data_IF_269243827598
#
_entry.id   IF_269243827598
#
_cell.length_a   1.000
_cell.length_b   1.000
_cell.length_c   1.000
_cell.angle_alpha   90.00
_cell.angle_beta   90.00
_cell.angle_gamma   90.00
#
_symmetry.space_group_name_H-M   'P 1'
#
loop_
_entity.id
_entity.type
_entity.pdbx_description
1 polymer ?
#
# COMPACT_ATOMS: atom_id res chain seq x y z
N UNK A 1 20.55 -71.32 14.97
CA UNK A 1 19.79 -71.00 14.56
C UNK A 1 18.88 -69.55 15.19
N UNK A 2 19.81 -68.56 14.86
CA UNK A 2 19.46 -67.43 16.11
C UNK A 2 18.83 -65.92 15.64
N UNK A 3 18.34 -65.59 15.75
CA UNK A 3 17.28 -65.04 15.87
C UNK A 3 17.77 -63.12 15.87
N UNK A 4 17.90 -62.07 15.03
CA UNK A 4 18.25 -60.82 15.96
C UNK A 4 16.88 -60.03 15.58
N UNK A 5 16.36 -59.96 17.15
CA UNK A 5 15.60 -58.76 17.62
C UNK A 5 15.86 -58.99 19.01
N UNK A 6 16.63 -58.24 19.46
CA UNK A 6 16.95 -57.67 20.69
C UNK A 6 17.87 -56.42 20.67
N UNK A 7 17.71 -55.34 20.74
CA UNK A 7 18.77 -54.26 21.44
C UNK A 7 17.89 -53.03 21.06
N UNK A 8 17.35 -51.82 21.92
CA UNK A 8 17.69 -51.77 23.53
C UNK A 8 16.95 -50.38 23.81
N UNK A 9 16.30 -49.58 24.89
CA UNK A 9 15.77 -48.65 24.96
C UNK A 9 16.72 -48.23 25.76
N UNK A 10 17.30 -46.78 25.62
CA UNK A 10 18.26 -45.93 26.43
C UNK A 10 16.70 -45.26 27.33
N UNK A 11 17.15 -45.15 28.73
CA UNK A 11 16.45 -44.07 29.66
C UNK A 11 17.00 -42.65 29.06
N UNK A 12 16.50 -41.53 30.14
CA UNK A 12 16.76 -40.70 30.42
C UNK A 12 18.21 -39.79 30.24
N UNK A 13 18.24 -38.92 29.78
CA UNK A 13 19.25 -37.43 30.20
C UNK A 13 19.86 -37.83 31.45
N UNK A 14 21.26 -37.28 30.85
CA UNK A 14 21.85 -35.57 31.38
C UNK A 14 23.24 -35.57 30.36
N UNK A 15 23.83 -34.05 30.18
CA UNK A 15 25.02 -33.76 30.02
C UNK A 15 25.39 -33.88 28.78
N UNK A 16 25.08 -32.73 27.59
CA UNK A 16 25.75 -31.64 26.91
C UNK A 16 25.61 -30.64 27.16
N UNK A 17 26.90 -30.26 27.85
CA UNK A 17 27.39 -28.73 28.00
C UNK A 17 27.55 -28.18 26.53
N UNK A 18 26.95 -27.32 26.25
CA UNK A 18 27.63 -26.25 25.18
C UNK A 18 27.27 -24.92 25.91
N UNK A 19 27.87 -24.37 26.03
CA UNK A 19 28.57 -23.14 26.48
C UNK A 19 28.83 -22.10 25.06
N UNK A 20 27.69 -21.28 24.55
CA UNK A 20 28.09 -20.32 23.73
C UNK A 20 27.24 -18.96 24.26
N UNK A 21 27.66 -18.25 25.19
CA UNK A 21 27.27 -17.04 25.58
C UNK A 21 27.64 -16.42 24.09
N UNK A 22 26.37 -15.19 24.10
CA UNK A 22 26.47 -14.64 22.49
C UNK A 22 24.75 -13.91 22.63
N UNK A 23 24.68 -12.95 23.51
CA UNK A 23 23.33 -12.16 22.73
C UNK A 23 23.58 -11.86 21.42
N UNK A 24 22.15 -12.56 20.69
CA UNK A 24 21.39 -12.24 19.61
C UNK A 24 19.81 -11.49 19.52
N UNK A 25 20.36 -10.48 19.70
CA UNK A 25 18.94 -9.20 19.72
C UNK A 25 18.06 -9.94 19.03
N UNK A 26 16.45 -10.55 19.83
CA UNK A 26 15.17 -10.54 19.77
C UNK A 26 14.94 -9.18 18.97
N UNK A 27 15.19 -8.64 17.67
CA UNK A 27 14.74 -8.27 16.32
C UNK A 27 12.68 -7.91 16.83
N UNK A 28 12.48 -7.09 17.07
CA UNK A 28 10.95 -6.77 17.31
C UNK A 28 10.69 -7.31 15.91
N UNK A 29 9.46 -7.70 15.97
CA UNK A 29 8.64 -7.64 14.52
C UNK A 29 8.41 -6.27 14.05
N UNK A 30 8.17 -5.95 12.96
CA UNK A 30 8.23 -4.99 11.89
C UNK A 30 6.28 -5.17 12.59
N UNK A 31 5.89 -4.19 12.83
CA UNK A 31 4.35 -4.16 12.43
C UNK A 31 4.11 -3.14 11.05
N UNK A 32 3.80 -4.06 10.14
CA UNK A 32 3.39 -3.63 8.84
C UNK A 32 1.53 -4.21 8.33
N UNK A 33 1.18 -3.25 8.48
CA UNK A 33 -0.52 -3.20 7.70
C UNK A 33 -1.66 -3.50 8.91
N UNK A 34 -1.86 -2.53 9.07
CA UNK A 34 -2.74 -1.83 10.21
C UNK A 34 -2.52 -0.32 9.94
N UNK A 35 -3.27 0.43 9.14
CA UNK A 35 -3.28 1.70 8.94
C UNK A 35 -4.64 2.10 8.71
N UNK A 36 -5.41 3.24 9.11
CA UNK A 36 -6.03 4.40 8.70
C UNK A 36 -5.33 5.25 8.04
N UNK A 37 -5.75 6.69 7.67
CA UNK A 37 -5.02 7.70 7.27
C UNK A 37 -3.43 7.63 7.81
N UNK A 38 -2.70 7.64 7.07
CA UNK A 38 -1.17 8.21 7.93
C UNK A 38 -1.19 9.43 8.38
N UNK A 39 -0.81 9.69 9.61
CA UNK A 39 -0.71 10.94 9.90
C UNK A 39 -0.05 12.23 9.58
N UNK A 40 -0.57 13.04 8.86
CA UNK A 40 -0.11 13.71 7.89
C UNK A 40 0.65 15.49 8.48
N UNK A 41 2.31 15.01 7.95
CA UNK A 41 3.29 16.10 7.87
C UNK A 41 3.22 17.27 6.94
N UNK A 42 2.87 18.82 7.40
CA UNK A 42 2.87 19.61 6.26
C UNK A 42 4.58 20.66 6.24
N UNK A 43 5.06 20.58 5.48
CA UNK A 43 6.29 21.71 5.63
C UNK A 43 5.91 23.06 5.04
N UNK A 44 5.79 23.97 5.67
CA UNK A 44 5.46 25.53 5.69
C UNK A 44 6.75 25.99 5.51
N UNK A 45 6.75 27.27 5.23
CA UNK A 45 7.70 28.84 5.30
C UNK A 45 7.81 29.51 3.99
N UNK A 46 8.35 30.41 4.18
CA UNK A 46 8.80 31.22 2.36
C UNK A 46 9.36 30.50 1.59
N UNK A 47 9.45 31.05 0.78
CA UNK A 47 9.96 30.66 -1.02
C UNK A 47 11.25 30.95 -0.15
N UNK A 48 12.15 29.64 -1.10
CA UNK A 48 14.15 29.25 -1.11
C UNK A 48 14.56 29.10 0.71
N UNK A 49 13.68 28.93 1.59
CA UNK A 49 14.35 28.40 2.58
C UNK A 49 14.54 26.88 2.64
N UNK A 50 14.61 26.54 1.31
CA UNK A 50 15.15 24.85 1.01
C UNK A 50 13.71 23.92 1.96
N UNK A 51 12.70 23.90 1.62
CA UNK A 51 11.17 23.07 2.06
C UNK A 51 11.55 21.55 1.03
N UNK A 52 12.12 22.03 -0.38
CA UNK A 52 11.70 21.07 -1.17
C UNK A 52 12.70 20.07 -1.15
N UNK A 53 14.34 20.77 -0.78
CA UNK A 53 14.70 19.84 -0.30
C UNK A 53 14.94 19.06 0.96
N UNK A 54 14.43 20.03 2.14
CA UNK A 54 14.36 18.69 3.12
C UNK A 54 13.12 17.78 2.74
N UNK A 55 12.45 18.19 2.17
CA UNK A 55 11.36 16.70 1.65
C UNK A 55 11.70 16.06 1.10
N UNK A 56 12.58 15.97 -0.26
CA UNK A 56 13.58 15.22 -0.89
C UNK A 56 14.30 14.54 0.28
N UNK A 57 14.99 14.88 1.14
CA UNK A 57 15.87 14.51 2.05
C UNK A 57 14.96 13.73 3.08
N UNK A 58 13.57 13.64 3.23
CA UNK A 58 12.75 13.08 4.26
C UNK A 58 12.12 11.63 3.37
N UNK A 59 12.37 11.66 2.18
CA UNK A 59 11.54 10.58 1.17
C UNK A 59 12.71 9.61 1.04
N UNK A 60 13.87 10.28 1.07
CA UNK A 60 14.81 9.17 0.59
C UNK A 60 14.68 8.87 -1.17
N UNK A 61 16.00 8.27 -1.74
CA UNK A 61 16.14 8.07 -2.93
C UNK A 61 15.52 7.08 -3.87
N UNK A 62 14.21 6.22 -3.15
CA UNK A 62 13.50 5.25 -3.66
C UNK A 62 12.40 6.06 -4.62
N UNK A 63 12.26 7.50 -4.60
CA UNK A 63 11.32 7.61 -5.71
C UNK A 63 11.19 8.65 -6.44
N UNK A 64 12.70 9.37 -6.08
CA UNK A 64 12.88 10.43 -7.16
C UNK A 64 13.12 9.83 -8.65
N UNK A 65 12.13 9.99 -9.31
CA UNK A 65 12.69 10.33 -10.60
C UNK A 65 12.76 11.67 -11.09
N UNK A 66 13.58 12.56 -10.44
CA UNK A 66 13.87 13.59 -11.38
C UNK A 66 13.31 14.44 -12.96
N UNK A 67 12.39 14.61 -12.63
CA UNK A 67 11.91 15.49 -14.23
C UNK A 67 12.05 17.32 -13.54
N UNK A 68 13.53 17.81 -13.52
CA UNK A 68 13.83 19.03 -13.39
C UNK A 68 13.29 19.90 -14.25
N UNK A 69 11.94 20.19 -14.64
CA UNK A 69 11.09 21.15 -15.66
C UNK A 69 10.96 22.59 -14.52
N UNK A 70 12.01 23.39 -14.35
CA UNK A 70 11.60 24.70 -13.61
C UNK A 70 10.10 25.42 -14.72
N UNK A 71 8.73 25.42 -14.20
CA UNK A 71 7.77 26.02 -14.85
C UNK A 71 6.51 25.49 -14.35
N UNK A 72 6.35 24.16 -13.80
CA UNK A 72 5.13 24.15 -13.27
C UNK A 72 4.49 24.08 -11.80
N UNK A 73 3.37 24.92 -12.10
CA UNK A 73 3.01 25.43 -10.35
C UNK A 73 1.15 24.81 -10.74
N UNK A 74 0.99 24.38 -10.12
CA UNK A 74 0.60 24.15 -8.43
C UNK A 74 -0.82 22.65 -8.21
N UNK A 75 -0.33 21.79 -7.34
CA UNK A 75 -1.10 21.10 -6.37
C UNK A 75 -0.41 20.53 -5.56
N UNK A 76 -0.77 20.45 -4.32
CA UNK A 76 -0.63 19.91 -2.34
C UNK A 76 0.20 18.67 -3.57
N UNK A 77 1.99 18.16 -3.29
CA UNK A 77 2.44 17.38 -3.86
C UNK A 77 2.11 16.44 -2.01
N UNK A 78 1.81 15.13 -2.02
CA UNK A 78 1.65 14.40 -1.11
C UNK A 78 2.70 13.37 -1.13
N UNK A 79 3.83 12.96 -0.11
CA UNK A 79 4.49 12.33 -0.48
C UNK A 79 5.04 11.09 0.63
N UNK A 80 4.66 9.59 0.19
CA UNK A 80 4.71 9.20 1.81
C UNK A 80 6.46 8.88 2.33
N UNK A 81 6.47 8.77 3.78
CA UNK A 81 7.61 8.21 4.07
C UNK A 81 7.42 7.69 5.12
N UNK A 82 8.89 6.96 5.50
CA UNK A 82 8.79 6.14 7.29
C UNK A 82 9.85 6.24 7.51
N UNK A 83 9.76 6.73 8.94
CA UNK A 83 10.92 7.09 9.39
C UNK A 83 10.85 5.66 11.13
N UNK A 84 12.19 4.90 11.75
CA UNK A 84 11.96 4.13 12.50
C UNK A 84 10.46 3.13 12.75
N UNK A 85 10.34 2.95 11.80
CA UNK A 85 9.55 1.77 11.21
C UNK A 85 8.10 2.64 11.25
N UNK A 86 7.47 4.20 11.39
CA UNK A 86 6.29 4.40 11.54
C UNK A 86 6.14 5.11 9.84
N UNK A 87 5.28 5.05 9.57
CA UNK A 87 4.57 5.21 8.11
C UNK A 87 3.85 7.15 8.57
N UNK A 88 4.07 8.29 7.41
CA UNK A 88 3.40 9.40 7.78
C UNK A 88 3.32 9.82 6.02
N UNK A 89 2.56 10.70 5.83
CA UNK A 89 2.43 11.24 4.52
C UNK A 89 3.04 12.75 4.76
N UNK A 90 4.47 13.13 3.79
CA UNK A 90 4.84 14.50 4.08
C UNK A 90 3.90 15.69 2.75
N UNK A 91 3.14 16.90 3.00
CA UNK A 91 3.02 17.37 1.88
C UNK A 91 3.29 18.66 2.28
N UNK A 92 4.40 19.09 0.86
CA UNK A 92 4.83 19.95 1.06
C UNK A 92 4.05 21.01 -0.03
N UNK A 93 4.16 22.40 0.84
CA UNK A 93 3.07 23.46 0.75
C UNK A 93 3.26 24.18 -0.72
N UNK A 94 5.00 23.82 -1.14
CA UNK A 94 5.26 24.82 -2.70
C UNK A 94 5.80 26.36 -2.11
N UNK A 95 7.09 26.36 -2.46
CA UNK A 95 7.34 27.73 -2.23
C UNK A 95 6.66 28.94 -3.59
N UNK A 96 6.24 29.74 -3.44
CA UNK A 96 5.44 30.67 -5.04
C UNK A 96 5.34 31.92 -4.16
N UNK A 97 5.51 32.78 -4.85
CA UNK A 97 5.77 33.92 -5.14
C UNK A 97 4.32 34.76 -5.10
N UNK A 98 4.02 35.78 -4.36
CA UNK A 98 2.62 36.46 -4.09
C UNK A 98 3.14 37.59 -5.00
N UNK A 99 2.49 38.30 -6.47
CA UNK A 99 1.93 39.06 -7.21
C UNK A 99 2.23 40.86 -6.09
N UNK A 100 3.24 41.86 -6.06
CA UNK A 100 3.56 42.27 -5.19
C UNK A 100 2.92 43.45 -4.65
N UNK A 101 1.52 43.27 -4.06
CA UNK A 101 0.73 43.78 -3.35
C UNK A 101 0.34 43.39 -1.47
N UNK A 102 0.42 42.19 -1.44
CA UNK A 102 0.21 41.90 -0.58
C UNK A 102 0.82 40.40 0.30
N UNK A 103 1.92 39.99 -0.26
CA UNK A 103 2.80 38.84 0.41
C UNK A 103 2.87 38.29 1.31
N UNK A 104 2.20 39.00 2.16
CA UNK A 104 2.73 38.30 3.98
C UNK A 104 1.15 38.01 4.38
N UNK A 105 -0.03 38.10 3.73
CA UNK A 105 -1.44 37.56 3.63
C UNK A 105 -1.42 36.32 2.97
N UNK A 106 -0.56 35.90 1.64
CA UNK A 106 -0.55 35.33 0.75
C UNK A 106 -0.27 33.64 1.59
N UNK A 107 1.12 34.23 2.11
CA UNK A 107 2.19 33.11 2.66
C UNK A 107 1.04 32.52 3.63
N UNK A 108 -0.01 33.63 4.68
CA UNK A 108 -0.72 33.30 5.76
C UNK A 108 -1.46 32.14 5.01
N UNK A 109 -2.48 32.89 4.79
CA UNK A 109 -3.18 31.96 3.77
C UNK A 109 -2.96 30.25 3.23
N UNK A 110 -2.04 30.43 2.68
CA UNK A 110 -1.54 29.10 2.34
C UNK A 110 -0.81 28.11 3.00
N UNK A 111 -0.05 29.13 4.26
CA UNK A 111 0.35 27.85 5.39
C UNK A 111 -1.45 27.63 6.30
N UNK A 112 -2.15 28.09 6.48
CA UNK A 112 -3.53 28.18 6.92
C UNK A 112 -4.41 26.89 5.90
N UNK A 113 -4.37 27.01 4.95
CA UNK A 113 -4.63 25.89 3.91
C UNK A 113 -3.75 24.57 4.48
N UNK A 114 -2.95 24.91 4.68
CA UNK A 114 -1.26 22.98 4.78
C UNK A 114 -2.23 22.91 6.24
N UNK A 115 -1.87 23.81 6.95
CA UNK A 115 -2.12 23.50 8.60
C UNK A 115 -3.61 22.79 8.73
N UNK A 116 -4.65 23.08 8.10
CA UNK A 116 -5.75 22.76 8.23
C UNK A 116 -5.82 20.43 8.00
N UNK A 117 -5.45 20.34 7.29
CA UNK A 117 -5.06 19.11 6.69
C UNK A 117 -3.93 18.31 7.20
N UNK A 118 -3.15 19.09 8.45
CA UNK A 118 -1.68 18.22 8.95
C UNK A 118 -2.02 17.96 10.41
N UNK A 119 -1.40 16.40 10.79
CA UNK A 119 -1.28 16.14 12.21
C UNK A 119 -0.17 17.11 12.95
N UNK A 120 1.15 17.70 12.39
CA UNK A 120 2.28 17.76 12.78
C UNK A 120 2.90 18.97 11.80
N UNK A 121 2.98 20.41 11.56
CA UNK A 121 3.59 21.46 11.14
C UNK A 121 5.18 21.28 11.05
N UNK A 122 5.73 21.64 9.99
CA UNK A 122 7.53 21.68 10.05
C UNK A 122 7.50 23.02 9.42
N UNK A 123 7.85 24.27 10.26
CA UNK A 123 8.10 25.24 9.72
C UNK A 123 9.12 25.92 9.78
N UNK A 124 9.64 25.72 8.34
CA UNK A 124 10.88 25.99 7.41
C UNK A 124 11.56 27.32 7.85
N UNK A 125 12.81 27.50 8.06
CA UNK A 125 13.44 29.09 7.85
C UNK A 125 14.78 28.82 7.85
N UNK A 126 15.23 29.97 6.88
CA UNK A 126 16.69 30.14 6.83
C UNK A 126 17.09 30.64 7.64
N UNK A 127 18.35 29.59 8.23
CA UNK A 127 19.56 30.43 9.48
C UNK A 127 20.36 31.43 9.00
N UNK A 128 20.26 31.39 7.68
CA UNK A 128 21.38 32.23 7.38
C UNK A 128 20.83 33.72 7.37
N UNK A 129 19.46 33.86 7.12
CA UNK A 129 18.81 35.19 6.79
C UNK A 129 18.48 35.47 8.10
N UNK A 130 18.11 34.37 8.96
CA UNK A 130 16.93 34.77 10.29
C UNK A 130 15.80 35.16 10.43
N UNK A 131 15.18 35.31 11.36
CA UNK A 131 13.68 35.64 11.07
C UNK A 131 13.33 36.63 10.31
N UNK A 132 12.20 36.93 9.68
CA UNK A 132 11.37 37.82 8.89
C UNK A 132 9.80 38.39 9.14
N UNK A 133 9.71 39.42 8.76
CA UNK A 133 8.45 40.34 9.20
C UNK A 133 7.18 39.41 8.69
N UNK A 134 7.61 39.14 7.14
CA UNK A 134 7.05 37.33 7.04
C UNK A 134 7.17 35.93 7.80
N UNK A 135 7.88 36.01 8.56
CA UNK A 135 7.53 34.37 9.29
C UNK A 135 6.72 34.88 10.30
N UNK A 136 7.50 36.16 10.64
CA UNK A 136 6.60 36.32 12.08
C UNK A 136 4.80 36.10 11.82
N UNK A 137 4.45 36.99 10.38
CA UNK A 137 2.97 36.56 9.90
C UNK A 137 2.78 34.83 10.07
N UNK A 138 3.70 34.36 9.35
CA UNK A 138 2.86 32.76 9.40
C UNK A 138 2.84 32.33 10.67
N UNK A 139 3.90 32.87 11.79
CA UNK A 139 4.18 32.64 13.28
C UNK A 139 2.61 32.66 14.16
N UNK A 140 2.33 34.08 13.98
CA UNK A 140 0.98 34.52 14.88
C UNK A 140 -0.60 33.40 14.12
N UNK A 141 0.03 32.92 12.60
CA UNK A 141 -0.69 32.02 11.61
C UNK A 141 -0.89 30.89 12.67
N UNK A 142 -0.11 30.57 13.03
CA UNK A 142 0.44 28.76 13.21
C UNK A 142 0.31 29.02 14.57
N UNK A 143 0.50 29.81 15.68
CA UNK A 143 0.25 29.71 16.73
C UNK A 143 -1.31 29.60 17.06
N UNK A 144 -2.17 30.02 16.26
CA UNK A 144 -3.85 30.11 16.18
C UNK A 144 -4.33 28.35 15.92
N UNK A 145 -3.51 27.94 15.37
CA UNK A 145 -3.91 26.53 14.57
C UNK A 145 -4.43 25.19 15.66
N UNK A 146 -3.30 25.73 16.91
CA UNK A 146 -3.30 24.28 17.86
C UNK A 146 -3.07 23.42 17.99
N UNK A 147 -1.86 23.35 16.69
CA UNK A 147 -1.23 22.16 16.15
C UNK A 147 -0.06 21.93 16.33
N UNK A 148 0.54 20.64 16.85
CA UNK A 148 2.26 21.12 16.91
C UNK A 148 2.51 21.88 15.92
N UNK A 149 3.96 22.87 16.09
CA UNK A 149 4.41 22.98 15.34
C UNK A 149 6.07 23.10 15.99
N UNK A 150 6.88 22.53 14.80
CA UNK A 150 8.16 22.01 14.73
C UNK A 150 8.74 23.42 14.35
N UNK A 151 9.64 24.39 14.82
CA UNK A 151 10.64 25.50 14.22
C UNK A 151 11.82 24.61 13.13
N UNK A 152 12.51 24.51 12.36
CA UNK A 152 12.94 24.20 11.49
C UNK A 152 14.28 24.86 11.01
N UNK A 153 15.26 25.01 11.73
CA UNK A 153 16.33 26.17 11.10
C UNK A 153 16.93 25.14 9.77
N UNK A 154 16.59 25.23 8.97
CA UNK A 154 17.51 25.19 7.45
C UNK A 154 18.83 25.66 7.23
N UNK A 155 19.95 25.03 6.59
CA UNK A 155 20.90 25.19 5.70
C UNK A 155 22.29 25.43 6.71
N UNK A 156 21.80 24.78 8.20
CA UNK A 156 22.92 25.23 9.25
C UNK A 156 24.37 24.04 8.75
N UNK A 157 24.88 24.40 8.44
CA UNK A 157 25.94 23.26 7.52
C UNK A 157 27.71 23.42 8.28
N UNK A 158 27.42 24.18 9.24
CA UNK A 158 29.00 23.62 10.54
C UNK A 158 28.43 24.16 11.87
N UNK A 159 28.70 24.04 12.85
CA UNK A 159 28.63 24.27 14.35
C UNK A 159 28.16 25.43 14.61
N UNK A 160 29.26 26.84 14.13
CA UNK A 160 29.03 27.88 14.63
C UNK A 160 27.44 28.64 13.50
N UNK A 161 26.77 27.54 12.68
CA UNK A 161 25.36 28.67 12.23
C UNK A 161 24.52 27.47 13.62
N UNK A 162 25.17 26.27 14.09
CA UNK A 162 24.12 25.91 14.94
C UNK A 162 23.70 26.77 16.19
N UNK A 163 24.89 27.77 16.59
CA UNK A 163 24.71 28.21 17.61
C UNK A 163 23.86 29.59 17.12
N UNK A 164 24.29 29.86 15.84
CA UNK A 164 23.50 30.72 15.66
C UNK A 164 21.68 30.96 15.03
N UNK A 165 21.55 29.73 14.98
CA UNK A 165 20.06 29.28 14.70
C UNK A 165 19.45 29.32 16.03
N UNK A 166 19.74 29.62 17.43
CA UNK A 166 19.16 30.03 18.65
C UNK A 166 18.61 31.40 18.86
N UNK A 167 19.35 32.16 17.90
CA UNK A 167 18.49 33.57 17.35
C UNK A 167 16.72 33.47 17.16
N UNK A 168 16.48 31.78 16.56
CA UNK A 168 15.42 31.65 15.96
C UNK A 168 14.31 31.51 17.11
N UNK A 169 14.65 31.32 18.16
CA UNK A 169 14.10 31.55 19.72
C UNK A 169 12.99 32.65 19.87
N UNK A 170 13.78 33.67 19.43
CA UNK A 170 12.48 34.57 19.13
C UNK A 170 11.30 34.51 18.90
N UNK A 171 11.06 33.61 17.85
CA UNK A 171 9.79 33.23 17.01
C UNK A 171 8.91 32.75 17.89
N UNK A 172 9.32 31.83 19.06
CA UNK A 172 8.89 31.99 20.41
C UNK A 172 7.60 30.37 19.79
N UNK A 173 8.23 29.44 18.92
CA UNK A 173 7.68 28.24 18.54
C UNK A 173 8.16 27.11 19.52
N UNK A 174 8.98 27.40 20.33
CA UNK A 174 10.19 26.28 20.85
C UNK A 174 11.21 26.43 20.46
N UNK A 175 12.05 25.35 20.79
CA UNK A 175 13.48 24.79 20.20
C UNK A 175 13.34 24.79 18.70
N UNK A 176 14.09 25.35 18.02
CA UNK A 176 14.64 25.50 16.75
C UNK A 176 15.61 23.86 16.80
N UNK A 177 15.35 23.10 15.57
CA UNK A 177 15.44 21.79 15.24
C UNK A 177 16.83 22.40 13.65
N UNK A 178 18.27 22.84 14.26
CA UNK A 178 19.20 22.73 13.27
C UNK A 178 19.02 22.06 12.15
N UNK A 179 18.97 21.86 11.09
CA UNK A 179 19.18 20.95 9.75
C UNK A 179 19.68 21.74 8.57
N UNK A 180 20.68 20.95 7.83
CA UNK A 180 21.11 21.00 6.56
C UNK A 180 20.69 20.09 5.77
N UNK A 181 19.14 20.27 5.20
CA UNK A 181 18.60 19.54 4.38
C UNK A 181 19.49 19.08 3.13
N UNK A 182 20.71 19.74 2.46
CA UNK A 182 21.17 19.39 1.52
C UNK A 182 22.69 18.26 2.35
N UNK A 183 23.10 18.38 3.05
CA UNK A 183 24.04 17.38 3.92
C UNK A 183 23.52 16.26 4.95
N UNK A 184 22.31 16.42 5.04
CA UNK A 184 21.65 15.44 6.08
C UNK A 184 22.03 15.76 7.48
N UNK A 185 22.47 16.96 7.87
CA UNK A 185 23.06 17.21 9.41
C UNK A 185 21.73 17.57 9.71
N UNK A 186 21.41 17.29 11.10
CA UNK A 186 20.18 16.93 12.15
C UNK A 186 18.86 16.49 11.61
N UNK A 187 18.78 15.75 10.02
CA UNK A 187 17.37 15.40 9.92
C UNK A 187 17.03 14.21 10.63
N UNK A 188 17.97 12.96 11.42
CA UNK A 188 17.22 12.26 12.17
C UNK A 188 16.53 12.87 13.48
N UNK A 189 17.20 13.32 14.32
CA UNK A 189 16.59 14.60 15.08
C UNK A 189 15.26 15.22 15.12
N UNK A 190 15.43 16.10 13.65
CA UNK A 190 14.50 16.14 13.73
C UNK A 190 12.97 15.29 13.36
N UNK A 191 13.83 14.09 12.47
CA UNK A 191 12.39 13.48 12.38
C UNK A 191 11.78 12.32 13.90
N UNK A 192 12.90 12.31 14.76
CA UNK A 192 12.83 11.93 16.09
C UNK A 192 11.15 12.44 16.34
N UNK A 193 11.72 14.36 16.78
CA UNK A 193 11.21 14.99 17.42
C UNK A 193 9.30 14.84 16.74
N UNK A 194 9.68 14.89 14.70
CA UNK A 194 8.07 14.34 14.35
C UNK A 194 7.50 13.72 14.73
N UNK A 195 8.50 12.60 15.12
CA UNK A 195 7.42 11.33 15.24
C UNK A 195 6.65 11.51 17.04
N UNK A 196 7.47 12.16 17.58
CA UNK A 196 7.24 12.60 19.37
C UNK A 196 5.89 13.54 18.91
N UNK A 197 5.81 14.50 18.12
CA UNK A 197 4.90 15.45 17.99
C UNK A 197 3.39 15.18 17.46
N UNK A 198 3.65 13.73 16.45
CA UNK A 198 2.33 13.24 15.92
C UNK A 198 1.39 12.64 17.15
N UNK A 199 0.10 12.40 16.62
CA UNK A 199 -0.79 11.74 17.56
C UNK A 199 -0.30 10.33 18.02
N UNK A 200 -0.03 9.84 19.06
CA UNK A 200 0.32 8.75 19.96
C UNK A 200 -0.28 7.71 18.19
N UNK A 201 0.35 6.69 18.22
CA UNK A 201 0.13 5.39 17.21
C UNK A 201 -1.21 4.81 17.91
N UNK A 202 -2.43 4.75 17.05
CA UNK A 202 -3.73 4.13 17.65
C UNK A 202 -2.96 2.60 18.72
N UNK A 203 -3.60 2.05 19.54
CA UNK A 203 -3.48 1.23 20.24
C UNK A 203 -3.72 0.47 18.84
N UNK A 204 -3.11 -1.17 18.81
CA UNK A 204 -3.16 -2.45 17.41
C UNK A 204 -4.20 -2.48 17.22
N UNK A 205 -5.17 -2.24 18.55
CA UNK A 205 -6.83 -3.15 18.71
C UNK A 205 -8.07 -1.94 18.94
N UNK A 206 -7.68 -0.70 18.17
CA UNK A 206 -8.72 0.44 18.24
C UNK A 206 -9.21 0.43 17.02
N UNK A 207 -10.45 -0.05 16.31
CA UNK A 207 -10.81 -0.28 15.21
C UNK A 207 -11.73 1.17 14.89
N UNK A 208 -10.87 1.86 14.34
CA UNK A 208 -11.47 3.16 13.64
C UNK A 208 -12.51 2.38 13.02
N UNK A 209 -12.85 3.31 12.11
CA UNK A 209 -14.17 3.24 11.06
C UNK A 209 -13.24 3.21 9.80
N UNK A 210 -12.67 2.23 9.37
CA UNK A 210 -12.21 2.46 7.87
C UNK A 210 -13.58 2.62 6.93
N UNK A 211 -13.07 3.69 6.10
CA UNK A 211 -14.10 4.22 5.39
C UNK A 211 -14.22 3.07 4.55
N UNK A 212 -15.39 3.16 3.49
CA UNK A 212 -15.74 2.18 2.37
C UNK A 212 -14.72 1.46 1.71
N UNK A 213 -14.94 -0.03 1.78
CA UNK A 213 -14.25 -0.40 1.25
C UNK A 213 -14.03 -0.04 -0.45
N UNK A 214 -12.38 -0.13 -1.09
CA UNK A 214 -12.35 0.36 -2.31
C UNK A 214 -12.01 -0.65 -3.37
N UNK A 215 -13.21 -0.52 -4.39
CA UNK A 215 -13.43 -1.76 -5.77
C UNK A 215 -12.97 -1.41 -6.79
N UNK A 216 -12.27 -1.72 -7.60
CA UNK A 216 -12.08 -1.20 -8.97
C UNK A 216 -13.08 -2.51 -10.10
N UNK A 217 -13.78 -1.73 -10.85
CA UNK A 217 -14.42 -2.69 -11.92
C UNK A 217 -13.82 -2.24 -13.65
N UNK A 218 -12.99 -3.36 -13.20
CA UNK A 218 -12.23 -3.17 -15.12
C UNK A 218 -12.66 -4.57 -15.93
N UNK A 219 -12.32 -4.18 -17.07
CA UNK A 219 -12.75 -5.27 -17.84
C UNK A 219 -12.46 -4.70 -19.72
N UNK A 220 -12.74 -5.34 -20.77
CA UNK A 220 -12.59 -4.60 -22.02
C UNK A 220 -14.15 -3.76 -22.37
N UNK A 221 -13.56 -3.06 -23.35
CA UNK A 221 -15.16 -2.22 -23.85
C UNK A 221 -16.34 -3.40 -24.03
N UNK A 222 -17.14 -2.80 -24.05
CA UNK A 222 -18.71 -3.66 -24.02
C UNK A 222 -18.74 -4.86 -23.89
N UNK A 223 -17.57 -5.35 -22.80
CA UNK A 223 -18.42 -6.36 -21.68
C UNK A 223 -19.44 -6.10 -20.65
N UNK A 224 -19.64 -5.09 -20.73
CA UNK A 224 -21.49 -5.25 -19.45
C UNK A 224 -20.85 -3.94 -18.38
N UNK A 225 -19.68 -3.77 -17.83
CA UNK A 225 -19.79 -2.60 -16.88
C UNK A 225 -20.33 -1.83 -16.79
N UNK A 226 -20.76 -0.76 -17.57
CA UNK A 226 -22.01 0.07 -17.02
C UNK A 226 -22.91 -0.52 -16.88
N UNK A 227 -23.74 -2.19 -17.32
CA UNK A 227 -24.91 -2.34 -17.65
C UNK A 227 -24.86 -2.68 -15.71
N UNK A 228 -23.83 -3.85 -15.14
CA UNK A 228 -23.20 -3.66 -14.26
C UNK A 228 -23.70 -2.88 -13.06
N UNK A 229 -22.87 -1.73 -13.32
CA UNK A 229 -22.96 -0.68 -12.31
C UNK A 229 -24.40 -0.02 -11.96
N UNK A 230 -25.25 -0.07 -13.16
CA UNK A 230 -26.19 0.22 -13.50
C UNK A 230 -27.07 -0.41 -12.24
N UNK A 231 -27.00 -1.74 -12.44
CA UNK A 231 -27.66 -2.84 -11.72
C UNK A 231 -27.16 -2.96 -10.13
N UNK A 232 -25.89 -2.63 -9.91
CA UNK A 232 -26.00 -2.56 -8.22
C UNK A 232 -26.42 -1.33 -7.55
N UNK A 233 -26.14 -0.18 -8.73
CA UNK A 233 -26.84 1.36 -8.23
C UNK A 233 -28.47 1.62 -8.15
N UNK A 234 -28.87 0.18 -8.57
CA UNK A 234 -30.21 0.32 -8.74
C UNK A 234 -31.06 -0.79 -7.86
N UNK A 235 -30.84 -2.02 -7.53
CA UNK A 235 -30.95 -2.65 -6.05
C UNK A 235 -31.07 -1.78 -5.13
N UNK A 236 -30.58 -1.25 -5.01
CA UNK A 236 -30.00 -0.40 -3.36
C UNK A 236 -30.14 1.29 -3.56
N UNK A 237 -31.34 1.63 -4.15
CA UNK A 237 -31.69 3.17 -3.49
C UNK A 237 -32.19 3.34 -2.09
N UNK A 238 -31.03 3.38 -1.16
CA UNK A 238 -31.61 3.51 0.19
C UNK A 238 -30.20 4.95 0.76
N UNK A 239 -30.72 6.26 0.43
CA UNK A 239 -29.92 7.27 1.41
C UNK A 239 -28.40 7.37 0.90
N UNK A 240 -27.77 8.13 -0.14
CA UNK A 240 -26.99 9.26 0.16
C UNK A 240 -27.41 10.47 0.77
N UNK A 241 -27.61 11.04 2.05
CA UNK A 241 -28.13 11.82 2.68
C UNK A 241 -26.67 12.98 2.36
N UNK A 242 -27.02 13.80 1.66
CA UNK A 242 -26.07 15.12 1.34
C UNK A 242 -25.54 15.37 2.60
N UNK A 243 -24.90 15.31 3.39
CA UNK A 243 -24.44 16.23 4.79
C UNK A 243 -23.97 17.24 3.92
N UNK A 244 -24.22 18.26 3.92
CA UNK A 244 -23.88 19.45 3.69
C UNK A 244 -22.45 20.12 4.42
N UNK A 245 -21.40 20.26 3.81
CA UNK A 245 -20.04 20.74 4.37
C UNK A 245 -18.94 20.15 3.85
N UNK A 246 -18.53 19.23 3.58
CA UNK A 246 -17.13 18.93 3.39
C UNK A 246 -16.65 18.88 1.97
N UNK A 247 -15.38 20.12 1.44
CA UNK A 247 -15.06 20.33 0.09
C UNK A 247 -14.20 19.05 -0.06
N UNK A 248 -14.83 17.54 -0.83
CA UNK A 248 -14.56 16.39 -1.09
C UNK A 248 -13.88 16.96 -2.83
N UNK A 249 -12.38 16.04 -2.50
CA UNK A 249 -11.76 16.15 -4.24
C UNK A 249 -13.20 15.01 -5.16
N UNK A 250 -13.10 15.84 -6.34
CA UNK A 250 -13.95 14.92 -7.01
C UNK A 250 -13.77 13.62 -7.77
N UNK A 251 -14.50 12.93 -7.37
CA UNK A 251 -14.58 11.75 -8.35
C UNK A 251 -14.47 10.49 -7.65
N UNK A 252 -14.85 9.95 -6.42
CA UNK A 252 -15.08 8.61 -6.43
C UNK A 252 -16.40 8.42 -6.11
N UNK A 253 -17.44 6.99 -6.50
CA UNK A 253 -18.78 7.15 -6.21
C UNK A 253 -18.94 6.19 -5.27
N UNK A 254 -19.60 6.17 -3.93
CA UNK A 254 -20.40 5.44 -3.20
C UNK A 254 -20.84 4.49 -4.32
N UNK A 255 -20.82 2.79 -3.71
CA UNK A 255 -22.10 2.13 -3.88
C UNK A 255 -22.38 0.60 -3.12
N UNK A 256 -23.81 0.67 -2.78
CA UNK A 256 -23.81 -0.24 -2.13
C UNK A 256 -23.75 -2.07 -2.85
N UNK A 257 -23.21 -2.54 -2.27
CA UNK A 257 -23.28 -3.86 -3.24
C UNK A 257 -23.11 -4.91 -1.87
N UNK A 258 -24.80 -5.62 -1.92
CA UNK A 258 -24.86 -6.81 -0.71
C UNK A 258 -25.09 -6.12 0.81
N UNK A 259 -25.94 -5.18 0.80
CA UNK A 259 -25.84 -4.53 2.11
C UNK A 259 -24.46 -3.46 2.78
N UNK A 260 -23.61 -3.74 2.13
CA UNK A 260 -22.48 -3.01 2.37
C UNK A 260 -21.90 -1.96 1.73
N UNK A 261 -21.65 -0.75 1.80
CA UNK A 261 -20.94 0.37 1.01
C UNK A 261 -19.38 0.25 0.63
N UNK A 262 -19.37 0.43 -0.86
CA UNK A 262 -18.28 0.03 -0.96
C UNK A 262 -17.50 1.65 -2.13
N UNK A 263 -16.32 1.94 -1.85
CA UNK A 263 -15.81 2.72 -2.73
C UNK A 263 -15.98 2.82 -4.12
N UNK A 264 -16.30 2.98 -5.01
CA UNK A 264 -15.94 2.54 -6.70
C UNK A 264 -14.72 3.56 -7.06
N UNK A 265 -13.28 2.99 -7.55
CA UNK A 265 -12.15 3.24 -8.05
C UNK A 265 -12.69 3.85 -9.12
N UNK A 266 -12.39 5.43 -9.44
CA UNK A 266 -12.20 5.79 -11.31
C UNK A 266 -13.21 6.02 -12.16
N UNK A 267 -14.84 6.03 -11.43
CA UNK A 267 -16.15 6.42 -11.99
C UNK A 267 -16.30 7.32 -12.70
N UNK A 268 -15.39 8.40 -13.44
CA UNK A 268 -15.63 9.43 -14.26
C UNK A 268 -15.93 9.18 -15.63
N UNK A 269 -15.20 7.64 -16.05
CA UNK A 269 -15.37 7.31 -17.38
C UNK A 269 -16.28 6.13 -17.49
N UNK A 270 -16.95 5.62 -15.82
CA UNK A 270 -17.86 5.01 -16.10
C UNK A 270 -19.54 5.56 -16.28
N UNK A 271 -19.26 7.00 -15.99
CA UNK A 271 -20.79 7.48 -15.86
C UNK A 271 -20.72 8.56 -17.06
N UNK A 272 -19.46 9.26 -17.68
CA UNK A 272 -19.34 9.55 -18.92
C UNK A 272 -19.55 9.12 -19.94
N UNK A 273 -19.96 7.49 -20.27
CA UNK A 273 -20.50 6.48 -21.04
C UNK A 273 -21.79 6.88 -21.59
N UNK A 274 -22.28 6.91 -20.78
CA UNK A 274 -23.79 6.83 -21.05
C UNK A 274 -24.66 8.04 -21.59
N UNK A 275 -23.71 9.17 -22.36
CA UNK A 275 -23.97 10.44 -23.38
C UNK A 275 -23.01 10.57 -24.20
N UNK A 276 -21.91 9.95 -24.41
CA UNK A 276 -21.04 10.23 -25.69
C UNK A 276 -19.87 8.71 -26.06
N UNK A 277 -20.04 8.36 -26.89
CA UNK A 277 -18.75 7.39 -27.21
C UNK A 277 -18.36 8.46 -28.32
N UNK A 278 -17.11 9.24 -27.44
CA UNK A 278 -15.23 9.04 -28.61
C UNK A 278 -14.57 9.39 -27.87
N UNK A 279 -13.47 8.53 -28.66
CA UNK A 279 -11.97 8.73 -28.97
C UNK A 279 -11.43 8.44 -27.76
N UNK A 280 -10.69 7.66 -27.49
CA UNK A 280 -9.23 7.29 -26.87
C UNK A 280 -8.86 6.08 -26.46
N UNK A 281 -8.62 4.82 -27.18
CA UNK A 281 -8.15 4.30 -26.13
C UNK A 281 -6.84 4.07 -24.90
N UNK A 282 -5.63 4.83 -25.86
CA UNK A 282 -4.99 4.76 -25.07
C UNK A 282 -4.84 6.22 -23.69
N UNK A 283 -5.84 6.60 -23.47
CA UNK A 283 -6.62 7.38 -22.53
C UNK A 283 -7.53 6.26 -21.41
N UNK A 284 -7.68 5.25 -22.02
CA UNK A 284 -8.72 4.25 -20.95
C UNK A 284 -7.87 3.82 -20.76
N UNK A 285 -6.46 3.08 -21.37
CA UNK A 285 -5.19 2.29 -20.31
C UNK A 285 -4.57 2.68 -19.17
N UNK A 286 -3.96 4.28 -19.17
CA UNK A 286 -3.43 4.64 -17.84
C UNK A 286 -4.74 4.81 -17.12
N UNK A 287 -6.40 5.39 -17.04
CA UNK A 287 -6.99 5.36 -16.12
C UNK A 287 -7.40 3.98 -15.75
N UNK A 288 -6.94 3.17 -15.99
CA UNK A 288 -7.08 1.14 -15.78
C UNK A 288 -6.25 1.00 -14.06
N UNK A 289 -5.15 1.50 -14.99
CA UNK A 289 -3.67 1.55 -14.14
C UNK A 289 -4.05 2.43 -12.48
N UNK A 290 -4.27 3.67 -12.48
CA UNK A 290 -4.24 4.45 -11.47
C UNK A 290 -6.05 3.41 -11.00
N UNK A 291 -6.64 3.01 -11.36
CA UNK A 291 -7.82 2.55 -10.81
C UNK A 291 -7.30 1.04 -9.83
N UNK A 292 -6.73 0.43 -10.81
CA UNK A 292 -6.27 -0.67 -10.06
C UNK A 292 -5.53 -0.66 -8.72
N UNK A 293 -4.81 0.62 -8.98
CA UNK A 293 -3.51 0.65 -7.58
C UNK A 293 -3.90 1.18 -6.29
N UNK A 294 -5.23 2.21 -6.78
CA UNK A 294 -5.75 2.65 -5.82
C UNK A 294 -6.88 1.69 -4.91
N UNK A 295 -7.19 0.96 -5.81
CA UNK A 295 -8.58 -0.47 -5.21
C UNK A 295 -7.48 -1.33 -4.38
N UNK A 296 -8.67 -1.96 -3.92
CA UNK A 296 -7.99 -3.14 -2.54
C UNK A 296 -8.64 -4.24 -3.52
N UNK A 297 -9.75 -4.28 -3.97
CA UNK A 297 -10.10 -5.65 -4.95
C UNK A 297 -10.84 -5.22 -6.18
N UNK A 298 -10.12 -5.86 -7.07
CA UNK A 298 -10.89 -5.53 -8.56
C UNK A 298 -11.64 -7.23 -8.74
N UNK A 299 -12.79 -6.14 -9.49
CA UNK A 299 -14.02 -7.02 -10.51
C UNK A 299 -13.57 -7.16 -11.65
N UNK A 300 -12.78 -7.84 -12.45
CA UNK A 300 -12.34 -8.14 -13.92
C UNK A 300 -13.76 -8.82 -14.81
N UNK A 301 -14.26 -8.05 -15.27
CA UNK A 301 -15.54 -8.59 -15.90
C UNK A 301 -15.28 -8.94 -17.37
N UNK A 302 -15.43 -10.19 -18.27
CA UNK A 302 -15.45 -11.18 -19.05
C UNK A 302 -16.68 -11.16 -19.61
N UNK A 303 -16.74 -11.22 -21.06
CA UNK A 303 -18.09 -11.82 -21.92
C UNK A 303 -17.88 -13.36 -21.68
N UNK A 304 -18.76 -14.16 -21.47
CA UNK A 304 -19.14 -15.11 -21.13
C UNK A 304 -19.37 -16.04 -22.64
N UNK A 305 -19.98 -15.14 -23.63
CA UNK A 305 -20.69 -14.77 -24.88
C UNK A 305 -19.30 -15.31 -26.09
N UNK A 306 -18.44 -14.88 -25.67
CA UNK A 306 -17.16 -14.44 -26.22
C UNK A 306 -16.02 -15.18 -25.99
N UNK A 307 -15.04 -15.28 -26.97
CA UNK A 307 -13.38 -15.79 -26.49
C UNK A 307 -12.89 -14.91 -25.77
N UNK A 308 -11.87 -15.50 -24.64
CA UNK A 308 -11.20 -14.79 -24.16
C UNK A 308 -9.93 -14.16 -25.18
N UNK A 309 -9.61 -13.21 -25.05
CA UNK A 309 -8.96 -12.90 -25.64
C UNK A 309 -7.24 -12.21 -25.23
N UNK A 310 -6.60 -11.28 -25.83
CA UNK A 310 -5.06 -10.78 -25.05
C UNK A 310 -5.03 -9.69 -24.51
N UNK A 311 -6.56 -8.71 -24.90
CA UNK A 311 -7.12 -7.63 -23.87
C UNK A 311 -7.02 -7.84 -22.95
N UNK A 312 -7.98 -9.22 -22.50
CA UNK A 312 -8.64 -9.71 -21.06
C UNK A 312 -7.42 -10.07 -20.55
N UNK A 313 -6.52 -10.93 -21.05
CA UNK A 313 -4.95 -11.46 -20.19
C UNK A 313 -4.28 -10.36 -19.91
N UNK A 314 -4.33 -8.98 -20.58
CA UNK A 314 -3.29 -7.74 -20.25
C UNK A 314 -3.76 -7.54 -18.90
N UNK A 315 -4.92 -6.87 -18.38
CA UNK A 315 -5.92 -6.61 -17.57
C UNK A 315 -5.92 -7.40 -16.15
N UNK A 316 -6.06 -8.67 -16.68
CA UNK A 316 -5.91 -9.59 -15.33
C UNK A 316 -4.14 -9.53 -14.77
N UNK A 317 -3.43 -9.58 -15.85
CA UNK A 317 -2.09 -8.89 -15.60
C UNK A 317 -1.86 -8.14 -14.82
N UNK A 318 -2.13 -7.07 -14.89
CA UNK A 318 -2.52 -5.67 -14.84
C UNK A 318 -2.70 -5.96 -12.91
N UNK A 319 -3.27 -6.66 -12.64
CA UNK A 319 -4.79 -6.99 -11.39
C UNK A 319 -3.55 -7.84 -10.70
N UNK A 320 -3.25 -8.72 -10.95
CA UNK A 320 -2.30 -9.58 -10.17
C UNK A 320 -0.85 -8.85 -9.95
N UNK A 321 -0.01 -8.23 -11.05
CA UNK A 321 0.85 -7.81 -10.55
C UNK A 321 1.10 -6.07 -9.56
N UNK A 322 -0.16 -5.48 -10.15
CA UNK A 322 -0.40 -4.93 -8.77
C UNK A 322 -0.75 -5.25 -7.00
N UNK A 323 -1.03 -6.32 -7.14
CA UNK A 323 -0.86 -7.57 -5.89
C UNK A 323 -2.47 -6.82 -5.46
N UNK A 324 -3.52 -6.75 -6.43
CA UNK A 324 -4.95 -6.82 -5.46
C UNK A 324 -5.58 -7.75 -5.26
N UNK A 325 -6.51 -7.76 -4.88
CA UNK A 325 -7.32 -9.28 -4.41
C UNK A 325 -8.17 -9.22 -5.64
N UNK A 326 -8.53 -10.22 -6.53
CA UNK A 326 -9.31 -10.60 -7.62
C UNK A 326 -10.46 -11.59 -7.29
N UNK A 327 -11.67 -11.15 -8.15
CA UNK A 327 -13.01 -11.47 -8.62
C UNK A 327 -13.10 -11.58 -10.01
N UNK A 328 -13.23 -12.55 -10.54
CA UNK A 328 -13.46 -13.29 -11.85
C UNK A 328 -14.68 -13.08 -11.98
N UNK A 329 -15.99 -12.25 -12.43
CA UNK A 329 -17.18 -12.18 -13.38
C UNK A 329 -17.64 -12.37 -14.80
N UNK A 330 -17.85 -13.79 -14.96
CA UNK A 330 -17.95 -14.01 -16.51
C UNK A 330 -19.33 -13.29 -16.66
N UNK A 331 -19.74 -12.42 -17.52
CA UNK A 331 -21.06 -11.75 -17.50
C UNK A 331 -21.70 -11.83 -19.04
N UNK A 332 -22.60 -11.70 -19.19
CA UNK A 332 -23.74 -12.04 -20.14
C UNK A 332 -24.12 -13.48 -19.99
N UNK A 333 -23.89 -14.03 -19.04
CA UNK A 333 -23.94 -15.78 -18.92
C UNK A 333 -25.84 -15.93 -19.62
N UNK A 334 -26.80 -15.49 -19.39
CA UNK A 334 -27.78 -15.42 -20.30
C UNK A 334 -27.96 -15.74 -21.68
N UNK A 335 -26.62 -15.51 -21.96
CA UNK A 335 -26.37 -15.85 -23.77
C UNK A 335 -25.30 -17.13 -23.91
N UNK A 336 -25.05 -17.69 -22.77
CA UNK A 336 -23.96 -18.78 -22.69
C UNK A 336 -24.97 -20.13 -22.82
N UNK A 337 -25.11 -20.58 -24.36
CA UNK A 337 -25.33 -22.11 -24.95
C UNK A 337 -24.33 -23.53 -23.92
N UNK A 338 -24.96 -24.72 -24.11
CA UNK A 338 -23.81 -26.00 -23.86
C UNK A 338 -22.81 -26.12 -24.63
N UNK A 339 -22.91 -25.50 -25.82
CA UNK A 339 -21.92 -25.42 -26.64
C UNK A 339 -20.73 -24.44 -26.42
N UNK A 340 -20.60 -23.62 -26.00
CA UNK A 340 -20.33 -22.22 -25.83
C UNK A 340 -19.74 -22.19 -24.49
N UNK A 341 -20.30 -22.88 -23.29
CA UNK A 341 -19.94 -23.45 -21.75
C UNK A 341 -18.82 -24.49 -21.82
N UNK A 342 -19.14 -25.52 -22.99
CA UNK A 342 -17.82 -26.23 -23.03
C UNK A 342 -16.52 -25.86 -23.99
N UNK A 343 -16.64 -25.05 -24.44
CA UNK A 343 -15.62 -24.07 -24.86
C UNK A 343 -14.82 -22.86 -23.90
N UNK A 344 -15.73 -22.48 -23.10
CA UNK A 344 -15.50 -21.21 -22.23
C UNK A 344 -14.71 -22.01 -20.96
N UNK A 345 -15.02 -23.56 -20.96
CA UNK A 345 -14.32 -23.76 -19.46
C UNK A 345 -12.59 -24.40 -19.89
N UNK A 346 -12.80 -25.27 -21.38
CA UNK A 346 -11.05 -25.07 -21.59
C UNK A 346 -10.41 -24.28 -22.01
N UNK A 347 -11.42 -22.64 -22.75
CA UNK A 347 -10.50 -21.57 -22.48
C UNK A 347 -10.20 -20.80 -21.12
N UNK A 348 -10.58 -21.24 -19.41
CA UNK A 348 -10.30 -20.75 -18.73
C UNK A 348 -9.43 -21.37 -17.96
N UNK A 349 -9.41 -22.78 -18.77
CA UNK A 349 -8.21 -23.91 -18.57
C UNK A 349 -7.33 -23.63 -19.18
N UNK A 350 -7.26 -22.97 -20.03
CA UNK A 350 -6.19 -23.00 -21.18
C UNK A 350 -5.23 -21.34 -20.73
N UNK A 351 -6.09 -20.17 -20.96
CA UNK A 351 -5.19 -18.64 -20.88
C UNK A 351 -5.64 -18.35 -19.28
N UNK A 352 -6.24 -18.87 -18.51
CA UNK A 352 -6.54 -18.71 -17.01
C UNK A 352 -5.32 -19.24 -15.77
N UNK A 353 -4.97 -20.22 -16.55
CA UNK A 353 -3.48 -20.89 -15.67
C UNK A 353 -3.07 -20.52 -14.61
N UNK A 354 -2.86 -19.25 -14.87
CA UNK A 354 -1.95 -18.92 -13.88
C UNK A 354 -2.63 -17.91 -12.66
N UNK A 355 -4.19 -17.79 -12.86
CA UNK A 355 -4.52 -17.54 -11.27
C UNK A 355 -5.41 -18.53 -11.17
N UNK A 356 -5.55 -19.59 -11.07
CA UNK A 356 -6.31 -20.75 -10.89
C UNK A 356 -7.09 -20.06 -9.52
N UNK A 357 -6.55 -19.78 -8.54
CA UNK A 357 -6.84 -19.10 -7.07
C UNK A 357 -7.62 -18.23 -7.02
N UNK A 358 -8.14 -17.37 -8.27
CA UNK A 358 -9.12 -16.34 -8.72
C UNK A 358 -10.53 -17.03 -8.30
N UNK A 359 -11.39 -16.10 -7.48
CA UNK A 359 -12.57 -16.42 -7.43
C UNK A 359 -13.83 -16.12 -8.46
N UNK A 360 -14.39 -16.84 -9.04
CA UNK A 360 -15.13 -16.95 -10.47
C UNK A 360 -16.85 -17.09 -10.11
N UNK A 361 -17.34 -16.10 -10.79
CA UNK A 361 -18.57 -15.57 -10.86
C UNK A 361 -19.66 -15.51 -11.73
N UNK A 362 -20.21 -16.35 -12.25
CA UNK A 362 -21.37 -16.32 -13.48
C UNK A 362 -22.30 -15.35 -13.09
N UNK A 363 -22.42 -14.36 -13.78
CA UNK A 363 -23.30 -13.18 -13.99
C UNK A 363 -24.09 -12.71 -15.47
N UNK A 364 -25.31 -12.20 -14.85
CA UNK A 364 -25.46 -11.65 -16.05
C UNK A 364 -26.32 -9.78 -15.72
N UNK A 365 -25.33 -9.16 -15.98
CA UNK A 365 -25.77 -7.73 -15.65
C UNK A 365 -27.12 -6.75 -16.67
N UNK A 366 -27.76 -7.79 -17.49
CA UNK A 366 -28.82 -7.78 -18.26
C UNK A 366 -29.75 -7.99 -17.26
N UNK A 367 -30.09 -9.54 -16.90
CA UNK A 367 -31.44 -10.29 -16.16
C UNK A 367 -30.81 -9.91 -14.70
N UNK A 368 -30.12 -9.74 -13.74
CA UNK A 368 -29.72 -9.59 -12.66
C UNK A 368 -29.71 -11.02 -12.07
N UNK A 369 -29.53 -12.15 -12.58
CA UNK A 369 -29.06 -13.07 -12.26
C UNK A 369 -27.79 -13.41 -12.01
N UNK A 370 -27.53 -13.40 -10.11
CA UNK A 370 -26.03 -14.38 -9.79
C UNK A 370 -25.82 -12.94 -9.06
N UNK A 371 -25.99 -11.75 -9.47
CA UNK A 371 -25.17 -10.12 -9.36
C UNK A 371 -24.93 -10.28 -7.54
N UNK A 372 -25.76 -10.77 -6.81
CA UNK A 372 -26.08 -11.01 -5.65
C UNK A 372 -24.35 -11.72 -4.76
N UNK A 373 -24.36 -12.65 -5.59
CA UNK A 373 -23.17 -13.21 -5.11
C UNK A 373 -21.44 -12.85 -5.39
N UNK A 374 -21.25 -11.50 -6.03
CA UNK A 374 -20.45 -10.83 -6.03
C UNK A 374 -20.00 -10.05 -4.42
N UNK A 375 -20.87 -10.19 -3.57
CA UNK A 375 -20.44 -9.33 -2.31
C UNK A 375 -19.90 -10.11 -1.60
N UNK A 376 -20.26 -11.55 -1.50
CA UNK A 376 -19.66 -12.58 -0.69
C UNK A 376 -18.17 -13.17 -1.27
N UNK A 377 -18.74 -12.95 -2.64
CA UNK A 377 -16.92 -13.30 -3.43
C UNK A 377 -16.00 -12.34 -3.33
N UNK A 378 -16.12 -10.81 -3.45
CA UNK A 378 -15.55 -9.34 -3.07
C UNK A 378 -15.03 -10.10 -1.01
N UNK A 379 -15.98 -10.09 -0.25
CA UNK A 379 -15.35 -10.21 0.86
C UNK A 379 -14.70 -11.42 1.23
N UNK A 380 -14.53 -12.57 0.48
CA UNK A 380 -13.84 -14.14 0.77
C UNK A 380 -12.18 -13.48 0.08
N UNK A 381 -12.50 -12.48 -1.04
CA UNK A 381 -11.08 -12.24 -1.75
C UNK A 381 -10.42 -11.18 -0.75
N UNK A 382 -11.23 -10.52 -0.07
CA UNK A 382 -10.57 -9.42 0.57
C UNK A 382 -10.13 -10.08 2.00
N UNK A 383 -10.91 -10.87 2.61
CA UNK A 383 -10.58 -11.99 3.96
C UNK A 383 -9.34 -12.03 3.78
N UNK A 384 -9.01 -13.21 2.77
CA UNK A 384 -7.98 -13.88 2.27
C UNK A 384 -6.78 -13.04 1.56
N UNK A 385 -6.67 -11.59 1.12
CA UNK A 385 -6.04 -10.70 0.70
C UNK A 385 -5.46 -9.68 2.42
N UNK A 386 -5.93 -10.12 3.45
CA UNK A 386 -5.78 -9.56 4.56
C UNK A 386 -5.03 -10.20 5.57
N UNK A 387 -5.43 -11.85 5.08
CA UNK A 387 -4.90 -13.31 5.88
C UNK A 387 -3.87 -13.00 6.85
N UNK A 388 -3.44 -13.14 7.92
CA UNK A 388 -2.40 -13.19 8.45
C UNK A 388 -2.25 -14.85 9.10
N UNK A 389 -0.79 -15.49 8.27
CA UNK A 389 -0.81 -16.35 9.12
C UNK A 389 0.23 -16.50 10.64
N UNK A 390 0.25 -16.96 11.50
CA UNK A 390 1.13 -16.39 12.38
C UNK A 390 2.51 -17.71 12.23
N UNK A 391 3.44 -16.71 12.30
CA UNK A 391 5.33 -17.34 11.90
C UNK A 391 5.04 -18.94 12.70
N UNK A 392 4.60 -18.93 13.87
CA UNK A 392 4.93 -20.36 14.52
C UNK A 392 4.16 -21.60 14.12
N UNK A 393 2.36 -21.18 13.30
CA UNK A 393 2.00 -22.10 12.54
C UNK A 393 2.70 -22.30 11.02
N UNK A 394 2.87 -21.09 10.50
CA UNK A 394 3.54 -21.33 9.03
C UNK A 394 5.10 -22.09 9.26
N UNK A 395 5.90 -22.18 10.29
CA UNK A 395 7.12 -22.70 10.29
C UNK A 395 6.64 -24.15 10.86
N UNK A 396 5.90 -24.61 12.04
CA UNK A 396 5.39 -26.46 12.35
C UNK A 396 4.79 -26.92 10.91
N UNK A 397 3.86 -25.94 9.80
CA UNK A 397 2.92 -26.27 8.79
C UNK A 397 4.57 -26.73 7.75
N UNK A 398 5.31 -25.83 7.43
CA UNK A 398 6.48 -25.85 6.46
C UNK A 398 7.73 -26.80 6.91
N UNK A 399 8.08 -27.22 8.12
CA UNK A 399 8.83 -28.48 8.40
C UNK A 399 8.21 -29.29 8.17
N UNK A 400 6.97 -29.66 8.25
CA UNK A 400 6.63 -31.16 8.05
C UNK A 400 6.15 -31.22 6.38
N UNK A 401 6.37 -30.16 5.57
CA UNK A 401 5.80 -30.03 4.33
C UNK A 401 7.31 -30.83 3.77
N UNK A 402 8.51 -29.96 4.22
CA UNK A 402 9.19 -29.75 3.97
C UNK A 402 10.25 -31.58 3.88
N UNK A 403 9.91 -31.98 5.29
CA UNK A 403 10.23 -33.61 5.88
C UNK A 403 9.49 -34.58 5.09
N UNK A 404 7.99 -34.68 4.59
CA UNK A 404 7.43 -34.83 3.56
C UNK A 404 7.75 -35.04 2.20
N UNK A 405 8.31 -33.82 1.68
CA UNK A 405 8.04 -33.65 0.02
C UNK A 405 10.08 -32.94 0.41
N UNK A 406 10.97 -33.19 0.44
CA UNK A 406 12.31 -32.70 0.37
C UNK A 406 13.01 -31.71 -0.72
N UNK A 407 13.68 -31.00 -0.66
CA UNK A 407 13.80 -30.49 -1.89
C UNK A 407 14.80 -31.01 -2.66
N UNK A 408 14.65 -31.22 -4.04
CA UNK A 408 15.41 -32.30 -5.15
C UNK A 408 17.15 -31.42 -5.15
N UNK A 409 17.98 -32.79 -4.55
CA UNK A 409 19.34 -32.51 -4.48
C UNK A 409 19.68 -31.92 -6.34
N UNK A 410 20.59 -31.08 -6.36
CA UNK A 410 21.55 -30.79 -7.68
C UNK A 410 23.14 -30.65 -6.84
N UNK A 411 23.66 -31.80 -7.72
CA UNK A 411 25.05 -31.43 -7.41
C UNK A 411 25.59 -30.66 -6.50
N UNK A 412 25.35 -32.11 -5.67
CA UNK A 412 25.67 -31.61 -3.69
C UNK A 412 25.20 -31.51 -2.95
N UNK A 413 24.97 -31.15 -2.12
CA UNK A 413 24.22 -30.91 -0.72
C UNK A 413 22.84 -29.80 -1.30
N UNK A 414 21.35 -30.64 -0.75
CA UNK A 414 20.61 -29.58 -1.18
C UNK A 414 20.32 -28.60 -0.29
N UNK A 415 19.80 -27.19 -0.42
CA UNK A 415 19.53 -25.78 -0.20
C UNK A 415 18.43 -26.53 0.72
N UNK A 416 18.46 -26.13 2.31
CA UNK A 416 17.67 -26.66 3.43
C UNK A 416 16.84 -25.16 3.55
N UNK A 417 15.31 -25.28 4.00
CA UNK A 417 14.49 -24.45 4.57
C UNK A 417 14.61 -24.03 5.94
N UNK A 418 15.05 -22.55 6.10
CA UNK A 418 15.72 -22.57 7.83
C UNK A 418 13.97 -22.36 8.74
N UNK A 419 13.59 -21.25 8.23
CA UNK A 419 12.06 -20.93 8.36
C UNK A 419 11.22 -20.16 7.31
N UNK A 420 10.16 -19.87 7.63
CA UNK A 420 9.78 -19.29 7.03
C UNK A 420 8.80 -17.75 7.92
N UNK A 421 9.01 -16.64 7.04
CA UNK A 421 7.90 -15.63 7.72
C UNK A 421 6.90 -14.88 6.57
N UNK A 422 5.84 -14.64 7.11
CA UNK A 422 5.02 -13.83 6.28
C UNK A 422 5.21 -12.06 6.57
N UNK A 423 6.07 -11.66 5.48
CA UNK A 423 6.43 -10.01 5.54
C UNK A 423 4.90 -8.81 5.36
N UNK A 424 4.23 -9.24 4.50
CA UNK A 424 2.86 -8.66 4.06
C UNK A 424 1.88 -9.55 4.18
N UNK A 425 0.27 -8.52 4.65
CA UNK A 425 -1.00 -9.29 4.48
C UNK A 425 -1.46 -9.13 3.30
N UNK A 426 -1.07 -7.81 2.69
CA UNK A 426 -1.58 -7.40 1.36
C UNK A 426 -1.05 -6.61 -0.05
N UNK A 427 -0.50 -7.89 -0.52
CA UNK A 427 -0.78 -9.14 -0.72
C UNK A 427 0.22 -9.92 0.13
N UNK A 428 -0.36 -11.29 0.30
CA UNK A 428 0.32 -12.14 1.14
C UNK A 428 1.84 -12.36 0.97
N UNK A 429 2.54 -12.24 1.53
CA UNK A 429 3.98 -12.00 0.92
C UNK A 429 4.49 -13.38 1.95
N UNK A 430 4.91 -13.99 1.49
CA UNK A 430 5.80 -15.44 2.44
C UNK A 430 7.07 -15.16 1.73
N UNK A 431 7.93 -15.23 2.32
CA UNK A 431 9.41 -15.00 2.71
C UNK A 431 10.02 -16.30 3.35
N UNK A 432 10.94 -17.16 2.62
CA UNK A 432 11.56 -18.57 3.04
C UNK A 432 12.74 -18.33 2.91
N UNK A 433 13.61 -18.40 4.10
CA UNK A 433 15.01 -18.00 4.50
C UNK A 433 15.15 -19.63 4.37
N UNK A 434 16.58 -19.17 3.50
CA UNK A 434 17.41 -20.70 3.56
C UNK A 434 18.74 -20.76 3.30
N UNK A 435 19.54 -22.12 2.75
CA UNK A 435 20.80 -22.07 2.98
C UNK A 435 21.09 -21.41 1.57
N UNK A 436 20.41 -21.63 0.90
CA UNK A 436 20.67 -21.80 -1.28
C UNK A 436 19.48 -21.50 -1.61
N UNK A 437 19.91 -21.33 -3.05
CA UNK A 437 18.26 -21.33 -4.08
C UNK A 437 17.61 -22.23 -3.82
N UNK A 438 16.42 -22.23 -3.91
CA UNK A 438 15.69 -23.52 -4.26
C UNK A 438 14.99 -23.16 -5.82
N UNK A 439 15.06 -24.03 -5.88
CA UNK A 439 14.39 -24.49 -7.60
C UNK A 439 13.36 -23.45 -7.94
N UNK A 440 12.75 -23.29 -8.95
CA UNK A 440 11.45 -22.54 -9.06
C UNK A 440 9.98 -23.26 -9.25
N UNK A 441 10.40 -24.58 -9.67
CA UNK A 441 9.37 -26.06 -9.40
C UNK A 441 8.86 -26.48 -7.92
N UNK A 442 9.94 -26.11 -7.08
CA UNK A 442 10.12 -26.70 -5.64
C UNK A 442 9.18 -25.23 -5.30
N UNK A 443 9.67 -23.71 -5.40
CA UNK A 443 8.83 -22.90 -4.62
C UNK A 443 7.34 -22.57 -5.04
N UNK A 444 7.10 -22.66 -6.70
CA UNK A 444 5.46 -22.87 -6.96
C UNK A 444 5.39 -24.19 -6.23
N UNK A 445 5.78 -25.35 -5.97
CA UNK A 445 5.37 -26.58 -4.54
C UNK A 445 4.54 -25.69 -3.64
N UNK A 446 5.69 -25.15 -3.22
CA UNK A 446 5.25 -24.65 -1.53
C UNK A 446 4.10 -23.53 -1.30
N UNK A 447 4.27 -22.97 -2.91
CA UNK A 447 2.96 -21.82 -3.53
C UNK A 447 2.00 -22.66 -3.12
N UNK A 448 1.82 -23.70 -4.05
CA UNK A 448 0.50 -23.98 -4.21
C UNK A 448 -0.02 -25.38 -2.97
N UNK A 449 1.02 -25.59 -2.17
CA UNK A 449 0.71 -26.19 -0.85
C UNK A 449 0.21 -25.28 -0.01
N UNK A 450 0.50 -23.79 0.60
CA UNK A 450 0.41 -22.87 1.32
C UNK A 450 -0.80 -22.84 1.05
N UNK A 451 -1.18 -22.31 -0.11
CA UNK A 451 -2.88 -21.87 -1.07
C UNK A 451 -3.47 -23.21 -0.42
N UNK A 452 -3.09 -24.43 -0.59
CA UNK A 452 -4.04 -25.33 0.25
C UNK A 452 -4.28 -25.79 1.43
N UNK A 453 -3.17 -24.97 2.05
CA UNK A 453 -3.43 -25.43 3.74
C UNK A 453 -4.35 -24.46 4.31
N UNK A 454 -3.87 -23.30 3.81
CA UNK A 454 -4.16 -21.70 4.10
C UNK A 454 -5.26 -21.50 4.59
N UNK A 455 -5.75 -21.57 2.42
CA UNK A 455 -7.00 -20.73 1.95
C UNK A 455 -6.77 -19.41 1.55
N UNK A 456 -6.11 -19.33 -0.05
CA UNK A 456 -6.14 -18.41 -0.03
C UNK A 456 -6.19 -17.78 -1.93
N UNK A 457 -7.95 -18.51 -2.13
CA UNK A 457 -8.63 -18.16 -2.94
C UNK A 457 -8.76 -16.55 -3.02
N UNK A 458 -9.16 -16.06 -3.97
CA UNK A 458 -9.21 -14.24 -4.64
C UNK A 458 -8.34 -13.76 -4.41
N UNK A 459 -7.03 -13.86 -3.75
CA UNK A 459 -5.55 -13.27 -3.78
C UNK A 459 -4.46 -13.80 -4.51
N UNK A 460 -3.88 -13.39 -4.97
CA UNK A 460 -2.48 -13.30 -5.38
C UNK A 460 -1.13 -13.30 -3.82
N UNK A 461 -0.28 -14.58 -3.87
CA UNK A 461 0.94 -14.94 -2.81
C UNK A 461 1.44 -14.86 -3.82
N UNK A 462 2.79 -13.78 -2.61
CA UNK A 462 3.96 -14.16 -3.34
C UNK A 462 4.98 -15.30 -2.14
N UNK A 463 5.64 -15.55 -3.27
CA UNK A 463 6.64 -16.83 -2.18
C UNK A 463 8.27 -16.55 -2.98
N UNK A 464 9.26 -15.93 -1.60
CA UNK A 464 10.15 -15.44 -2.04
C UNK A 464 11.25 -16.00 -1.10
N UNK A 465 12.32 -16.40 -2.01
CA UNK A 465 13.49 -17.06 -0.98
C UNK A 465 15.17 -16.31 -0.88
N UNK A 466 14.99 -16.39 0.42
CA UNK A 466 16.42 -15.10 0.65
C UNK A 466 17.13 -16.21 1.37
N UNK A 467 18.16 -16.68 0.20
CA UNK A 467 19.47 -17.70 1.03
C UNK A 467 20.32 -16.71 2.04
N UNK A 468 20.88 -17.40 2.99
CA UNK A 468 21.73 -16.58 4.22
C UNK A 468 23.13 -16.45 3.38
N UNK A 469 23.27 -15.14 3.49
CA UNK A 469 24.56 -14.70 2.91
C UNK A 469 25.79 -15.57 4.18
N UNK A 470 27.14 -16.64 3.31
CA UNK A 470 27.89 -16.79 3.83
C UNK A 470 28.36 -15.20 4.31
N UNK A 471 28.79 -15.33 5.55
CA UNK A 471 29.91 -14.34 6.11
C UNK A 471 31.15 -14.20 5.33
N UNK A 472 31.97 -12.99 4.77
CA UNK A 472 33.09 -13.15 4.39
C UNK A 472 34.14 -13.45 5.49
N UNK A 473 34.88 -14.66 5.49
CA UNK A 473 35.92 -14.64 6.13
C UNK A 473 37.07 -13.61 6.07
#
# INVERSE_FOLDING_TARGET
MTDPFQAAVPESLDDVDLGVDGDLDAGTGVDGDREGPAPVVAVVGRPNVGKSTLVNRIIGRRQAVVEDVPGVTRDRVAYDAQWNGRRFTIVDTGGWEPDAKDRAKAIAAQAEAAVATADVVLFVVDSRVGSTDVDEAAVRMLRRSAKPVLLVANKVDNATMEIESTSLWSLGLGQPYPVSALHGRGSGDLLDAVLEAMPAPAPPDTPRPRGPRRVALVGRPNVGKSSLLNRLAREERAVVDSVAGTTVDPVDSLAEIGGQTWQLVDTAGLRKRVGQASGTEYFASLRTNAAIDAAEVAIVLLDASEPIIEQDQRILSMVTEAGRALVLAFNKWDLVDEDRRYYLDREIDRELRRIPWAIKVNVSAKTGRSVDKLAPALRQALANWEKRVPTGQLNQWLTALVQATPHPVRGGRAPRVLFATQASTSPPKFVLFTTGLLDAGYVRFVERKLREEFDFEGTPVEVTVRPRKKPSR
#
